data_IF_127100675116
#
_entry.id   IF_127100675116
#
_cell.length_a   1.000
_cell.length_b   1.000
_cell.length_c   1.000
_cell.angle_alpha   90.00
_cell.angle_beta   90.00
_cell.angle_gamma   90.00
#
_symmetry.space_group_name_H-M   'P 1'
#
loop_
_entity.id
_entity.type
_entity.pdbx_description
1 polymer ?
#
# COMPACT_ATOMS: atom_id res chain seq x y z
N UNK A 1 15.66 5.69 28.24
CA UNK A 1 16.71 6.74 27.27
C UNK A 1 17.29 6.50 25.91
N UNK A 2 16.75 6.60 24.91
CA UNK A 2 16.68 6.81 23.71
C UNK A 2 18.56 6.56 23.41
N UNK A 3 18.61 5.59 22.73
CA UNK A 3 20.44 5.50 22.33
C UNK A 3 19.87 6.41 20.91
N UNK A 4 20.77 7.41 20.44
CA UNK A 4 21.28 7.87 18.91
C UNK A 4 21.64 6.81 18.25
N UNK A 5 20.66 6.64 17.49
CA UNK A 5 21.40 5.46 16.33
C UNK A 5 21.61 6.64 15.13
N UNK A 6 22.43 6.03 13.75
CA UNK A 6 22.82 6.92 12.44
C UNK A 6 22.35 5.86 11.77
N UNK A 7 21.25 6.39 10.91
CA UNK A 7 21.23 5.52 9.40
C UNK A 7 21.80 6.09 8.58
N UNK A 8 22.45 5.19 7.86
CA UNK A 8 23.20 5.39 6.60
C UNK A 8 22.24 5.85 5.52
N UNK A 9 21.53 4.91 4.76
CA UNK A 9 20.62 5.56 3.37
C UNK A 9 19.39 4.18 3.69
N UNK A 10 18.71 5.21 3.25
CA UNK A 10 17.37 3.94 2.91
C UNK A 10 17.02 4.37 1.54
N UNK A 11 17.20 2.92 1.07
CA UNK A 11 17.21 3.17 -0.25
C UNK A 11 15.70 2.67 -1.25
N UNK A 12 15.06 3.11 -1.16
CA UNK A 12 13.51 2.60 -1.82
C UNK A 12 13.59 2.54 -3.52
N UNK A 13 13.63 1.44 -4.01
CA UNK A 13 13.49 1.42 -5.28
C UNK A 13 12.12 1.34 -6.16
N UNK A 14 11.20 0.57 -5.10
CA UNK A 14 9.58 1.33 -5.46
C UNK A 14 8.99 0.67 -4.24
N UNK A 15 8.18 1.45 -3.87
CA UNK A 15 6.65 1.27 -3.19
C UNK A 15 5.60 1.54 -3.63
N UNK A 16 4.34 0.70 -3.84
CA UNK A 16 3.38 0.67 -4.30
C UNK A 16 2.23 0.90 -3.21
N UNK A 17 0.60 1.16 -3.86
CA UNK A 17 -0.76 0.75 -2.98
C UNK A 17 -0.22 0.30 -1.53
N UNK A 18 -0.72 1.35 -0.52
CA UNK A 18 -0.90 0.84 0.41
C UNK A 18 0.59 0.41 1.24
N UNK A 19 1.71 0.81 0.69
CA UNK A 19 2.73 1.14 1.45
C UNK A 19 3.22 1.85 2.43
N UNK A 20 4.34 1.93 3.21
CA UNK A 20 4.97 2.82 4.10
C UNK A 20 6.45 2.44 4.74
N UNK A 21 7.06 3.47 4.54
CA UNK A 21 8.11 3.00 4.95
C UNK A 21 8.66 4.19 6.82
N UNK A 22 8.58 3.39 7.86
CA UNK A 22 8.62 4.53 8.79
C UNK A 22 9.52 4.45 9.68
N UNK A 23 10.54 4.58 11.05
CA UNK A 23 11.55 4.70 11.12
C UNK A 23 10.98 5.71 12.63
N UNK A 24 11.84 4.51 13.74
CA UNK A 24 11.21 5.09 15.39
C UNK A 24 9.96 4.62 15.69
N UNK A 25 9.05 5.34 16.70
CA UNK A 25 7.98 4.41 17.14
C UNK A 25 7.03 5.11 16.63
N UNK A 26 6.51 4.54 16.21
CA UNK A 26 4.90 4.61 14.61
C UNK A 26 4.12 3.98 15.17
N UNK A 27 2.77 4.40 15.16
CA UNK A 27 1.16 3.95 15.29
C UNK A 27 0.50 4.52 13.58
N UNK A 28 -0.01 3.33 13.47
CA UNK A 28 -0.24 3.15 11.89
C UNK A 28 -1.71 2.74 11.97
N UNK A 29 -2.71 3.17 12.86
CA UNK A 29 -4.07 2.66 13.61
C UNK A 29 -4.93 2.58 12.07
N UNK A 30 -6.10 1.98 11.89
CA UNK A 30 -6.69 2.08 10.59
C UNK A 30 -5.80 2.50 9.37
N UNK A 31 -4.93 2.07 8.94
CA UNK A 31 -4.32 1.90 7.80
C UNK A 31 -4.94 0.55 6.81
N UNK A 32 -5.75 1.40 5.96
CA UNK A 32 -6.23 0.25 4.21
C UNK A 32 -6.14 0.90 3.51
N UNK A 33 -5.82 0.72 2.41
CA UNK A 33 -6.60 0.53 1.44
C UNK A 33 -7.55 -0.72 0.49
N UNK A 34 -8.49 0.05 -0.35
CA UNK A 34 -9.18 -1.09 -0.73
C UNK A 34 -9.67 -0.29 -2.28
N UNK A 35 -9.25 -1.11 -3.26
CA UNK A 35 -9.45 -0.94 -4.60
C UNK A 35 -10.04 -2.67 -5.31
N UNK A 36 -11.23 -2.00 -5.96
CA UNK A 36 -11.70 -3.03 -6.95
C UNK A 36 -10.23 -2.41 -8.54
N UNK A 37 -10.35 -3.00 -8.69
CA UNK A 37 -9.59 -3.22 -10.20
C UNK A 37 -9.83 -4.57 -10.98
N UNK A 38 -9.72 -4.09 -12.31
CA UNK A 38 -9.84 -4.78 -13.96
C UNK A 38 -9.06 -4.36 -15.00
N UNK A 39 -8.11 -5.17 -14.43
CA UNK A 39 -6.64 -5.17 -15.20
C UNK A 39 -6.56 -6.20 -16.18
N UNK A 40 -6.55 -5.48 -17.45
CA UNK A 40 -6.49 -6.52 -18.42
C UNK A 40 -4.71 -6.84 -19.29
N UNK A 41 -3.64 -6.28 -18.29
CA UNK A 41 -2.74 -6.41 -18.82
C UNK A 41 -1.88 -6.11 -17.34
N UNK A 42 -2.57 -6.09 -16.15
CA UNK A 42 -2.10 -5.65 -15.14
C UNK A 42 -1.14 -4.75 -14.63
N UNK A 43 0.14 -4.56 -13.83
CA UNK A 43 0.42 -3.59 -12.87
C UNK A 43 2.07 -4.07 -13.27
N UNK A 44 2.55 -2.90 -13.95
CA UNK A 44 4.14 -2.74 -13.62
C UNK A 44 4.49 -2.11 -13.16
N UNK A 45 5.93 -2.24 -12.30
CA UNK A 45 6.52 -1.60 -11.16
C UNK A 45 8.17 -1.52 -11.54
N UNK A 46 8.48 -0.59 -11.58
CA UNK A 46 10.52 -0.92 -12.21
C UNK A 46 10.35 -0.73 -13.69
N UNK A 47 12.05 -1.21 -14.38
CA UNK A 47 12.29 -1.15 -15.51
C UNK A 47 11.09 -2.41 -16.04
N UNK A 48 10.68 -1.69 -16.99
CA UNK A 48 9.99 -3.44 -17.93
C UNK A 48 9.36 -2.54 -19.35
N UNK A 49 9.87 -3.54 -20.04
CA UNK A 49 9.37 -3.80 -21.68
C UNK A 49 8.71 -4.37 -21.54
N UNK A 50 7.26 -4.06 -22.08
CA UNK A 50 5.84 -4.82 -22.48
C UNK A 50 5.73 -4.57 -23.92
N UNK A 51 5.64 -5.83 -25.26
CA UNK A 51 4.92 -5.63 -26.37
C UNK A 51 4.62 -7.08 -27.09
N UNK A 52 3.64 -6.46 -27.81
CA UNK A 52 2.87 -7.25 -28.66
C UNK A 52 1.64 -7.72 -27.69
N UNK A 53 1.23 -7.19 -26.82
CA UNK A 53 0.17 -7.90 -25.67
C UNK A 53 -1.11 -7.12 -26.57
N UNK A 54 -2.24 -7.97 -25.74
CA UNK A 54 -3.90 -7.49 -26.32
C UNK A 54 -4.26 -8.13 -25.05
N UNK A 55 -5.35 -7.23 -24.51
CA UNK A 55 -6.09 -7.62 -23.67
C UNK A 55 -7.71 -7.44 -23.80
N UNK A 56 -8.81 -8.13 -23.14
CA UNK A 56 -10.02 -8.00 -23.31
C UNK A 56 -10.62 -8.02 -21.50
N UNK A 57 -11.00 -7.14 -20.97
CA UNK A 57 -11.72 -7.19 -19.91
C UNK A 57 -12.60 -7.18 -19.36
N UNK A 58 -13.93 -8.09 -19.79
CA UNK A 58 -15.25 -7.92 -19.16
C UNK A 58 -15.59 -8.02 -17.77
N UNK A 59 -16.17 -7.00 -17.00
CA UNK A 59 -16.60 -7.31 -15.97
C UNK A 59 -18.19 -6.60 -16.13
N UNK A 60 -19.24 -7.57 -16.15
CA UNK A 60 -20.48 -7.53 -16.45
C UNK A 60 -21.43 -7.60 -15.03
N UNK A 61 -20.81 -7.19 -13.84
CA UNK A 61 -21.40 -6.81 -12.53
C UNK A 61 -22.34 -5.89 -12.68
N UNK A 62 -23.54 -6.26 -12.09
CA UNK A 62 -24.70 -4.75 -11.54
C UNK A 62 -24.45 -3.85 -10.36
N UNK A 63 -23.32 -4.50 -9.32
CA UNK A 63 -23.24 -3.80 -8.23
C UNK A 63 -21.70 -3.48 -8.52
N UNK A 64 -20.62 -2.53 -8.76
CA UNK A 64 -19.52 -3.00 -8.49
C UNK A 64 -18.91 -2.76 -6.82
N UNK A 65 -18.00 -3.15 -6.05
CA UNK A 65 -17.14 -2.55 -5.27
C UNK A 65 -17.64 -1.74 -3.96
N UNK A 66 -18.63 -3.10 -3.55
CA UNK A 66 -19.03 -2.44 -2.13
C UNK A 66 -17.53 -2.82 -1.16
N UNK A 67 -16.69 -1.39 -1.15
CA UNK A 67 -15.99 -1.51 0.12
C UNK A 67 -16.63 -1.17 1.49
N UNK A 68 -16.88 -1.61 2.00
CA UNK A 68 -16.97 -1.20 3.21
C UNK A 68 -15.86 -1.83 4.01
N UNK A 69 -15.89 0.26 4.85
CA UNK A 69 -14.26 0.36 5.49
C UNK A 69 -15.07 0.98 6.74
N UNK A 70 -15.53 -0.20 7.43
CA UNK A 70 -15.83 -0.35 9.36
C UNK A 70 -14.33 -0.21 10.14
N UNK A 71 -13.91 0.71 10.01
CA UNK A 71 -12.55 1.01 10.51
C UNK A 71 -12.53 1.84 12.14
N UNK A 72 -12.76 0.92 13.18
CA UNK A 72 -12.56 1.43 14.21
C UNK A 72 -11.14 1.00 14.57
N UNK A 73 -10.51 1.83 14.83
CA UNK A 73 -9.18 2.75 15.08
C UNK A 73 -8.66 3.03 16.28
N UNK A 74 -9.78 2.90 17.56
CA UNK A 74 -8.76 2.83 18.99
C UNK A 74 -7.13 2.74 18.83
N UNK A 75 -6.47 3.14 18.84
CA UNK A 75 -5.07 3.09 19.50
C UNK A 75 -4.91 4.37 20.52
N UNK A 76 -4.12 3.54 21.37
CA UNK A 76 -3.52 4.40 22.70
C UNK A 76 -1.80 4.22 22.17
N UNK A 77 -1.27 4.89 22.18
CA UNK A 77 -0.11 5.27 21.79
C UNK A 77 0.73 5.11 23.18
N UNK A 78 1.59 3.83 23.57
CA UNK A 78 2.12 3.71 24.78
C UNK A 78 3.88 3.90 24.41
N UNK A 79 4.03 4.84 23.64
CA UNK A 79 5.38 5.56 23.50
C UNK A 79 6.01 5.48 24.65
N UNK A 80 7.12 4.70 25.16
CA UNK A 80 7.51 5.29 26.77
C UNK A 80 9.13 5.86 26.39
N UNK A 81 9.71 6.25 25.43
CA UNK A 81 10.82 6.71 25.49
C UNK A 81 10.95 8.09 24.41
#
# INVERSE_FOLDING_TARGET
>A
MAVAFTLGAININSINTNAVVTVGENQLPAWAAHRKVNNGIGFFAGNVLNAGNFASTVDPDGVDGMMNNQNISPSVQGQAL
#
